data_IF_894694258275
#
_entry.id   IF_894694258275
#
_cell.length_a   1.000
_cell.length_b   1.000
_cell.length_c   1.000
_cell.angle_alpha   90.00
_cell.angle_beta   90.00
_cell.angle_gamma   90.00
#
_symmetry.space_group_name_H-M   'P 1'
#
loop_
_entity.id
_entity.type
_entity.pdbx_description
1 polymer ?
#
# COMPACT_ATOMS: atom_id res chain seq x y z
N UNK A 1 -21.21 12.53 -32.70
CA UNK A 1 -20.08 11.45 -33.04
C UNK A 1 -19.67 12.21 -33.87
N UNK A 2 -18.57 12.98 -33.38
CA UNK A 2 -17.52 13.41 -35.00
C UNK A 2 -17.29 12.45 -35.61
N UNK A 3 -17.59 12.40 -37.13
CA UNK A 3 -17.05 11.97 -38.22
C UNK A 3 -15.96 12.24 -38.68
N UNK A 4 -15.06 10.76 -38.78
CA UNK A 4 -13.82 10.54 -39.01
C UNK A 4 -13.23 10.26 -40.53
N UNK A 5 -14.37 10.93 -41.17
CA UNK A 5 -14.06 10.40 -43.04
C UNK A 5 -12.55 11.07 -43.32
N UNK A 6 -11.80 12.45 -42.81
CA UNK A 6 -11.19 12.47 -43.31
C UNK A 6 -9.83 12.63 -43.03
N UNK A 7 -9.25 11.18 -42.68
CA UNK A 7 -7.53 10.84 -42.35
C UNK A 7 -6.90 10.84 -43.24
N UNK A 8 -6.53 12.00 -43.85
CA UNK A 8 -4.81 12.36 -44.98
C UNK A 8 -3.66 12.82 -43.66
N UNK A 9 -2.58 11.98 -43.71
CA UNK A 9 -1.40 12.38 -43.30
C UNK A 9 -1.36 11.92 -41.70
N UNK A 10 -2.23 11.47 -40.89
CA UNK A 10 -1.77 10.70 -39.67
C UNK A 10 -0.96 9.11 -40.16
N UNK A 11 0.16 8.91 -39.16
CA UNK A 11 0.82 7.47 -39.05
C UNK A 11 -0.24 6.64 -38.83
N UNK A 12 0.21 5.33 -39.60
CA UNK A 12 -0.86 3.87 -38.88
C UNK A 12 -0.73 3.36 -37.54
N UNK A 13 0.87 4.04 -36.99
CA UNK A 13 0.93 4.08 -35.65
C UNK A 13 0.27 4.63 -34.07
N UNK A 14 -0.11 6.52 -34.72
CA UNK A 14 -0.72 7.19 -33.91
C UNK A 14 -1.93 6.48 -33.96
N UNK A 15 -2.69 6.21 -34.83
CA UNK A 15 -4.05 5.99 -35.10
C UNK A 15 -4.37 4.75 -34.18
N UNK A 16 -3.48 3.62 -33.97
CA UNK A 16 -3.66 2.51 -33.55
C UNK A 16 -3.62 2.71 -32.13
N UNK A 17 -2.04 3.80 -31.27
CA UNK A 17 -2.49 4.29 -30.39
C UNK A 17 -4.07 4.83 -29.67
N UNK A 18 -3.92 6.04 -30.75
CA UNK A 18 -5.43 7.03 -30.76
C UNK A 18 -7.00 5.95 -29.81
N UNK A 19 -6.97 4.60 -30.94
CA UNK A 19 -8.25 3.67 -30.95
C UNK A 19 -7.55 2.22 -29.83
N UNK A 20 -6.87 2.48 -29.68
CA UNK A 20 -6.50 1.30 -28.76
C UNK A 20 -6.58 2.37 -27.21
N UNK A 21 -6.42 3.44 -27.09
CA UNK A 21 -6.69 4.44 -25.46
C UNK A 21 -8.54 4.60 -25.61
N UNK A 22 -9.26 4.49 -27.30
CA UNK A 22 -10.70 4.81 -27.11
C UNK A 22 -11.07 3.07 -26.44
N UNK A 23 -10.64 1.90 -27.14
CA UNK A 23 -11.42 0.53 -26.80
C UNK A 23 -10.74 0.44 -25.08
N UNK A 24 -9.55 0.83 -24.61
CA UNK A 24 -9.26 1.02 -23.23
C UNK A 24 -10.42 1.76 -22.04
N UNK A 25 -10.72 2.65 -22.61
CA UNK A 25 -11.43 3.74 -22.12
C UNK A 25 -12.62 3.18 -21.94
N UNK A 26 -13.39 2.40 -22.80
CA UNK A 26 -14.27 1.83 -22.87
C UNK A 26 -14.69 0.26 -22.58
N UNK A 27 -13.40 -0.30 -21.91
CA UNK A 27 -13.29 -1.35 -21.03
C UNK A 27 -13.53 -1.58 -20.02
N UNK A 28 -12.49 -0.13 -19.27
CA UNK A 28 -13.30 0.80 -18.12
C UNK A 28 -14.47 0.82 -18.00
N UNK A 29 -15.30 0.28 -18.87
CA UNK A 29 -17.25 0.98 -18.36
C UNK A 29 -18.04 -0.60 -18.15
N UNK A 30 -17.16 -1.83 -18.15
CA UNK A 30 -17.55 -3.57 -18.19
C UNK A 30 -17.10 -4.05 -18.04
N UNK A 31 -15.77 -4.47 -18.74
CA UNK A 31 -14.93 -5.57 -18.38
C UNK A 31 -13.76 -5.81 -17.40
N UNK A 32 -14.46 -6.42 -15.93
CA UNK A 32 -13.58 -6.53 -15.12
C UNK A 32 -13.26 -5.21 -14.55
N UNK A 33 -13.90 -4.18 -14.63
CA UNK A 33 -13.83 -3.29 -14.03
C UNK A 33 -14.84 -2.89 -13.09
N UNK A 34 -13.54 -2.08 -11.82
CA UNK A 34 -13.62 -1.53 -10.57
C UNK A 34 -13.76 -0.47 -10.12
N UNK A 35 -14.33 0.57 -9.76
CA UNK A 35 -14.33 1.35 -8.91
C UNK A 35 -13.62 1.37 -7.69
N UNK A 36 -12.00 1.26 -7.76
CA UNK A 36 -11.56 1.78 -6.61
C UNK A 36 -11.48 3.29 -6.04
N UNK A 37 -10.81 2.81 -4.38
CA UNK A 37 -10.55 4.12 -3.82
C UNK A 37 -9.14 3.93 -3.78
N UNK A 38 -9.08 6.01 -4.35
CA UNK A 38 -7.09 6.19 -4.09
C UNK A 38 -7.67 7.39 -2.77
N UNK A 39 -6.80 7.28 -1.59
CA UNK A 39 -7.03 8.60 -0.75
C UNK A 39 -8.63 8.73 -0.30
N UNK A 40 -9.00 9.74 -1.19
CA UNK A 40 -10.66 10.22 -1.08
C UNK A 40 -11.12 10.27 -2.54
N UNK A 41 -10.28 9.68 -3.41
CA UNK A 41 -10.51 10.16 -5.04
C UNK A 41 -10.79 8.56 -5.39
N UNK A 42 -12.16 8.27 -6.23
CA UNK A 42 -12.28 6.83 -6.55
C UNK A 42 -11.55 7.04 -8.14
N UNK A 43 -11.06 6.13 -8.03
CA UNK A 43 -10.78 5.42 -9.99
C UNK A 43 -11.33 4.72 -10.43
N UNK A 44 -11.57 4.79 -11.54
CA UNK A 44 -12.20 3.32 -12.84
C UNK A 44 -11.33 2.34 -13.03
N UNK A 45 -10.94 0.97 -12.72
CA UNK A 45 -10.03 0.41 -12.95
C UNK A 45 -10.20 -0.95 -13.60
N UNK A 46 -9.36 -1.45 -14.53
CA UNK A 46 -9.85 -2.93 -14.58
C UNK A 46 -8.60 -3.79 -13.72
N UNK A 47 -9.16 -4.97 -13.01
CA UNK A 47 -8.62 -5.44 -11.84
C UNK A 47 -8.49 -6.82 -12.69
N UNK A 48 -7.30 -7.67 -13.06
CA UNK A 48 -6.75 -9.04 -13.74
C UNK A 48 -6.12 -9.88 -12.62
N UNK A 49 -6.85 -11.31 -12.64
CA UNK A 49 -5.75 -12.31 -12.31
C UNK A 49 -4.93 -12.78 -13.33
N UNK A 50 -3.44 -13.24 -13.13
CA UNK A 50 -2.71 -13.53 -13.78
C UNK A 50 -1.71 -15.08 -13.39
N UNK A 51 -1.61 -16.00 -14.17
CA UNK A 51 -0.93 -16.94 -13.41
C UNK A 51 0.65 -16.40 -13.95
N UNK A 52 1.47 -17.07 -12.42
CA UNK A 52 2.48 -16.62 -12.37
C UNK A 52 3.85 -18.34 -12.24
N UNK A 53 4.13 -18.28 -13.03
CA UNK A 53 4.87 -19.40 -12.57
C UNK A 53 5.85 -20.07 -11.52
N UNK A 54 6.01 -18.99 -10.82
CA UNK A 54 6.61 -18.66 -10.05
C UNK A 54 6.16 -18.86 -8.29
N UNK A 55 4.48 -18.35 -8.14
CA UNK A 55 3.82 -17.98 -7.23
C UNK A 55 1.96 -18.10 -7.05
N UNK A 56 1.86 -18.62 -8.10
CA UNK A 56 0.34 -19.07 -8.49
C UNK A 56 -0.10 -17.75 -9.46
N UNK A 57 -1.10 -17.62 -8.93
CA UNK A 57 -2.08 -15.84 -9.17
C UNK A 57 -1.73 -15.07 -8.74
N UNK A 58 -0.94 -13.52 -9.78
CA UNK A 58 -0.98 -12.53 -9.14
C UNK A 58 -2.04 -11.69 -9.94
N UNK A 59 -2.61 -10.38 -8.73
CA UNK A 59 -3.26 -9.54 -9.76
C UNK A 59 -3.00 -8.24 -9.95
N UNK A 60 -3.61 -7.83 -11.09
CA UNK A 60 -2.99 -6.64 -11.45
C UNK A 60 -3.84 -5.72 -11.84
N UNK A 61 -3.26 -4.55 -11.52
CA UNK A 61 -4.26 -3.48 -11.91
C UNK A 61 -4.31 -2.59 -13.58
N UNK A 62 -4.89 -2.06 -14.38
CA UNK A 62 -5.02 -1.42 -15.58
C UNK A 62 -5.44 -0.52 -15.20
N UNK A 63 -5.08 0.61 -15.59
CA UNK A 63 -5.49 2.53 -15.91
C UNK A 63 -4.42 3.34 -16.38
N UNK A 64 -5.25 4.10 -16.87
CA UNK A 64 -4.97 5.50 -17.65
C UNK A 64 -4.67 6.33 -16.33
N UNK A 65 -4.84 6.33 -15.46
CA UNK A 65 -4.56 7.49 -13.73
C UNK A 65 -3.58 7.43 -13.89
N UNK A 66 -3.21 8.72 -13.27
CA UNK A 66 -1.63 8.94 -12.81
C UNK A 66 -2.07 9.06 -11.12
N UNK A 67 -3.20 8.79 -10.54
CA UNK A 67 -3.46 8.96 -9.04
C UNK A 67 -2.63 7.63 -8.27
N UNK A 68 -2.82 6.43 -9.67
CA UNK A 68 -2.17 4.97 -9.31
C UNK A 68 -0.85 4.47 -9.36
N UNK A 69 -0.01 4.87 -8.76
CA UNK A 69 1.73 4.33 -8.80
C UNK A 69 1.83 3.72 -8.19
N UNK A 70 3.02 2.56 -7.94
CA UNK A 70 4.31 2.10 -6.96
C UNK A 70 4.02 2.94 -5.34
N UNK A 71 3.54 2.11 -5.03
CA UNK A 71 3.13 2.28 -3.76
C UNK A 71 2.01 2.64 -3.16
N UNK A 72 0.87 3.04 -3.80
CA UNK A 72 0.17 3.63 -3.71
C UNK A 72 -1.25 2.57 -3.04
N UNK A 73 -2.06 3.00 -1.95
CA UNK A 73 -2.52 2.30 -1.29
C UNK A 73 -4.08 2.05 -2.11
N UNK A 74 -4.95 0.99 -2.44
CA UNK A 74 -6.23 1.06 -2.98
C UNK A 74 -7.28 0.55 -2.13
N UNK A 75 -8.05 0.70 -2.11
CA UNK A 75 -9.30 0.24 -1.80
C UNK A 75 -10.31 -0.45 -2.55
N UNK A 76 -10.35 -1.71 -2.91
CA UNK A 76 -10.88 -2.18 -3.50
C UNK A 76 -12.05 -3.48 -2.73
N UNK A 77 -13.84 -3.35 -3.10
CA UNK A 77 -14.24 -4.39 -2.64
C UNK A 77 -14.15 -4.72 -0.60
N UNK A 78 -13.96 -3.38 -0.01
CA UNK A 78 -14.17 -3.29 1.02
C UNK A 78 -12.57 -3.79 1.92
N UNK A 79 -11.93 -4.49 1.42
CA UNK A 79 -10.23 -4.85 1.49
C UNK A 79 -9.43 -3.82 0.55
N UNK A 80 -8.07 -3.95 1.70
CA UNK A 80 -6.79 -2.80 1.81
C UNK A 80 -6.02 -3.82 0.67
N UNK A 81 -5.48 -3.32 -0.54
CA UNK A 81 -4.61 -3.71 -1.70
C UNK A 81 -3.70 -2.12 -1.53
N UNK A 82 -2.18 -3.00 -2.27
CA UNK A 82 -0.60 -2.26 -2.62
C UNK A 82 -0.56 -2.45 -3.81
N UNK A 83 -0.02 -1.03 -4.63
CA UNK A 83 0.27 -1.44 -5.58
C UNK A 83 1.62 -1.85 -5.30
N UNK A 84 2.10 -3.10 -5.50
CA UNK A 84 3.22 -4.05 -5.57
C UNK A 84 4.39 -3.85 -6.20
N UNK A 85 4.13 -3.45 -7.27
CA UNK A 85 5.10 -3.27 -8.52
C UNK A 85 4.88 -2.00 -9.00
N UNK A 86 6.14 -1.75 -9.70
CA UNK A 86 6.19 -0.04 -10.42
C UNK A 86 5.52 -0.41 -11.57
N UNK A 87 4.30 1.20 -11.75
CA UNK A 87 3.57 0.94 -13.21
C UNK A 87 4.12 0.43 -14.40
N UNK A 88 4.36 -0.34 -15.32
CA UNK A 88 4.66 -0.25 -16.54
C UNK A 88 3.78 0.76 -17.62
N UNK A 89 4.22 1.27 -18.17
CA UNK A 89 3.02 2.08 -18.79
C UNK A 89 3.90 1.61 -20.74
N UNK A 90 2.98 1.51 -21.16
CA UNK A 90 2.78 1.19 -22.54
C UNK A 90 1.66 2.70 -23.05
N UNK A 91 1.90 2.38 -24.40
CA UNK A 91 1.24 4.03 -25.08
C UNK A 91 0.13 4.07 -24.65
N UNK A 92 -0.92 2.77 -24.32
CA UNK A 92 -1.96 2.69 -23.92
C UNK A 92 -2.83 2.90 -22.71
N UNK A 93 -1.92 2.59 -21.92
CA UNK A 93 -2.20 2.41 -20.60
C UNK A 93 -1.17 1.92 -19.12
N UNK A 94 -1.36 2.02 -18.04
CA UNK A 94 -0.24 1.34 -17.29
C UNK A 94 -1.05 0.47 -16.68
N UNK A 95 0.09 -0.93 -16.37
CA UNK A 95 0.00 -2.16 -15.70
C UNK A 95 0.60 -1.97 -14.47
N UNK A 96 0.21 -2.48 -13.54
CA UNK A 96 1.31 -2.92 -12.06
C UNK A 96 0.17 -3.81 -11.18
N UNK A 97 1.22 -4.90 -10.36
CA UNK A 97 1.00 -5.70 -9.84
C UNK A 97 0.64 -5.39 -8.34
N UNK A 98 -0.72 -5.70 -7.80
CA UNK A 98 -1.19 -5.12 -6.56
C UNK A 98 -1.24 -6.72 -5.69
N UNK A 99 -0.77 -6.21 -4.17
CA UNK A 99 -1.05 -7.18 -3.26
C UNK A 99 -2.07 -6.84 -2.24
N UNK A 100 -2.56 -8.22 -2.08
CA UNK A 100 -3.55 -7.83 -0.49
C UNK A 100 -3.34 -7.50 0.84
N UNK A 101 -3.38 -6.59 1.04
CA UNK A 101 -2.84 -5.68 2.87
C UNK A 101 -3.41 -6.93 3.78
N UNK A 102 -2.93 -8.03 3.85
CA UNK A 102 -3.53 -8.90 5.10
C UNK A 102 -3.60 -8.01 6.84
N UNK A 103 -2.71 -7.22 6.46
CA UNK A 103 -2.50 -6.37 7.96
C UNK A 103 -2.53 -5.01 8.06
N UNK A 104 -2.60 -4.29 9.20
CA UNK A 104 -2.30 -2.91 9.69
C UNK A 104 -0.97 -2.83 10.29
N UNK A 105 -0.24 -1.94 10.09
CA UNK A 105 0.75 -1.45 10.70
C UNK A 105 0.60 -0.66 11.36
N UNK A 106 0.73 0.03 12.97
CA UNK A 106 0.02 0.79 13.88
C UNK A 106 1.39 2.00 13.59
N UNK A 107 1.34 2.92 13.73
CA UNK A 107 1.81 4.72 13.45
C UNK A 107 1.30 5.38 14.93
N UNK A 108 1.68 5.98 15.44
CA UNK A 108 1.91 7.20 16.30
C UNK A 108 2.29 8.31 16.26
N UNK A 109 1.03 8.99 15.99
CA UNK A 109 0.90 10.35 15.79
C UNK A 109 0.64 11.65 16.38
N UNK A 110 1.10 12.31 16.80
CA UNK A 110 1.02 13.58 17.85
C UNK A 110 -0.10 14.72 17.25
N UNK A 111 -1.14 14.55 17.73
CA UNK A 111 -2.12 15.38 17.52
C UNK A 111 -2.72 16.82 18.55
N UNK A 112 -2.87 17.91 18.22
CA UNK A 112 -3.18 19.13 18.88
C UNK A 112 -4.85 19.04 18.88
N UNK A 113 -4.96 19.09 19.96
CA UNK A 113 -6.43 18.81 20.44
C UNK A 113 -6.64 19.82 21.12
N UNK A 114 -7.86 20.81 20.42
CA UNK A 114 -8.76 21.48 21.52
C UNK A 114 -9.44 21.44 22.52
N UNK A 115 -9.11 21.49 23.54
CA UNK A 115 -9.96 20.52 24.71
C UNK A 115 -10.99 21.89 25.42
N UNK A 116 -12.08 22.02 25.94
CA UNK A 116 -12.60 22.71 26.96
C UNK A 116 -11.99 22.29 28.54
N UNK A 117 -11.56 23.71 28.71
CA UNK A 117 -11.18 23.16 30.02
C UNK A 117 -12.51 23.54 31.35
N UNK A 118 -13.48 23.00 30.82
CA UNK A 118 -14.72 23.39 31.75
C UNK A 118 -14.64 25.33 32.75
N UNK A 119 -14.03 26.28 32.06
CA UNK A 119 -13.86 27.57 32.82
C UNK A 119 -14.22 28.45 31.40
N UNK A 120 -14.93 29.45 32.84
CA UNK A 120 -15.60 30.65 31.34
C UNK A 120 -14.30 31.86 31.34
N UNK A 121 -14.41 32.51 30.05
CA UNK A 121 -13.91 33.56 30.33
C UNK A 121 -15.05 35.06 31.09
N UNK A 122 -14.29 35.96 31.15
CA UNK A 122 -14.47 37.04 31.62
C UNK A 122 -15.71 37.70 30.85
N UNK A 123 -16.18 37.30 29.65
CA UNK A 123 -17.22 37.31 29.01
C UNK A 123 -18.20 36.65 28.56
N UNK A 124 -17.97 35.49 29.84
CA UNK A 124 -18.62 33.95 29.76
C UNK A 124 -19.28 32.93 28.84
N UNK A 125 -17.52 33.31 28.11
CA UNK A 125 -17.39 32.05 27.06
C UNK A 125 -16.65 30.87 27.12
N UNK A 126 -16.54 29.98 26.57
CA UNK A 126 -15.79 28.36 27.26
C UNK A 126 -14.66 28.93 26.75
N UNK A 127 -13.50 28.52 27.42
CA UNK A 127 -11.85 28.43 27.34
C UNK A 127 -11.67 27.52 26.86
N UNK A 128 -10.87 26.98 26.32
CA UNK A 128 -10.39 26.25 25.45
C UNK A 128 -8.34 25.86 25.78
N UNK A 129 -8.40 25.20 26.00
CA UNK A 129 -6.49 24.53 26.19
C UNK A 129 -6.27 23.25 24.42
N UNK A 130 -5.02 24.12 24.16
CA UNK A 130 -4.78 23.26 23.11
C UNK A 130 -3.39 21.71 23.78
N UNK A 131 -3.99 20.62 23.96
CA UNK A 131 -3.04 19.35 24.21
C UNK A 131 -2.82 18.56 23.24
N UNK A 132 -1.41 18.38 23.01
CA UNK A 132 -0.91 17.05 22.34
C UNK A 132 -1.73 15.73 23.11
N UNK A 133 -2.10 15.34 21.78
CA UNK A 133 -2.73 13.64 22.31
C UNK A 133 -1.64 12.89 21.31
N UNK A 134 -1.40 11.83 21.51
CA UNK A 134 -1.00 10.82 20.75
C UNK A 134 -2.16 9.83 20.40
N UNK A 135 -2.41 9.86 19.04
CA UNK A 135 -3.45 8.98 18.04
C UNK A 135 -2.06 8.05 16.90
N UNK A 136 -3.02 6.55 17.64
CA UNK A 136 -2.41 5.61 16.59
C UNK A 136 -3.70 5.42 15.62
N UNK A 137 -2.85 5.64 14.00
CA UNK A 137 -2.91 5.53 12.77
C UNK A 137 -2.68 4.32 12.53
N UNK A 138 -3.41 3.87 11.33
CA UNK A 138 -2.44 2.56 10.33
C UNK A 138 -2.70 2.53 9.36
N UNK A 139 -1.51 2.08 8.69
CA UNK A 139 -0.86 1.93 7.43
C UNK A 139 -1.02 0.35 6.85
N UNK A 140 -2.18 -0.11 5.91
CA UNK A 140 -2.38 -1.60 5.38
C UNK A 140 -1.17 -1.46 4.85
N UNK A 141 -0.46 -3.15 4.99
CA UNK A 141 0.73 -3.33 4.67
C UNK A 141 0.30 -4.90 4.13
N UNK A 142 1.60 -5.83 3.48
CA UNK A 142 1.62 -6.72 3.28
C UNK A 142 2.69 -7.61 4.29
N UNK A 143 1.85 -8.52 5.00
CA UNK A 143 2.71 -9.76 5.82
C UNK A 143 2.60 -10.98 5.77
N UNK A 144 3.98 -11.28 5.10
CA UNK A 144 4.77 -12.89 5.04
C UNK A 144 5.70 -13.60 5.81
N UNK A 145 5.38 -14.68 6.06
CA UNK A 145 6.72 -15.67 6.86
C UNK A 145 7.97 -15.26 6.11
N UNK A 146 9.19 -15.58 6.70
CA UNK A 146 9.93 -16.12 5.99
C UNK A 146 10.50 -17.10 6.18
N UNK A 147 10.60 -18.13 5.57
CA UNK A 147 11.26 -19.40 5.07
C UNK A 147 12.57 -19.11 5.23
N UNK A 148 13.54 -19.06 6.27
CA UNK A 148 15.02 -19.72 6.33
C UNK A 148 14.77 -21.24 6.12
N UNK A 149 14.70 -21.48 4.66
CA UNK A 149 15.37 -23.20 4.49
C UNK A 149 17.01 -23.63 4.75
N UNK A 150 17.43 -23.84 6.16
CA UNK A 150 18.76 -24.11 6.14
C UNK A 150 18.92 -25.43 5.56
N UNK A 151 20.22 -25.15 4.75
CA UNK A 151 20.46 -26.64 4.14
C UNK A 151 21.23 -27.56 4.71
N UNK A 152 20.86 -27.85 6.07
CA UNK A 152 21.20 -29.57 6.54
C UNK A 152 20.09 -30.02 6.70
N UNK A 153 20.06 -31.40 6.77
CA UNK A 153 19.00 -32.50 6.71
C UNK A 153 18.25 -32.44 7.76
N UNK A 154 17.50 -31.81 8.33
CA UNK A 154 16.97 -31.82 9.70
C UNK A 154 15.27 -31.59 9.30
N UNK A 155 15.05 -32.41 10.65
CA UNK A 155 13.50 -32.34 9.97
C UNK A 155 13.15 -30.43 10.11
N UNK A 156 11.94 -30.40 9.52
CA UNK A 156 11.12 -29.04 9.27
C UNK A 156 11.27 -28.10 10.52
N UNK A 157 12.28 -27.10 10.89
CA UNK A 157 12.65 -26.46 11.89
C UNK A 157 11.28 -25.10 11.20
N UNK A 158 10.23 -25.04 12.02
CA UNK A 158 9.43 -24.20 11.55
C UNK A 158 10.14 -22.95 11.77
N UNK A 159 9.98 -21.62 10.68
CA UNK A 159 10.04 -20.06 11.00
C UNK A 159 9.95 -19.50 12.34
N UNK A 160 9.91 -19.98 13.42
CA UNK A 160 9.87 -19.06 14.32
C UNK A 160 10.26 -17.51 14.55
N UNK A 161 9.62 -16.55 14.39
CA UNK A 161 9.78 -15.16 14.56
C UNK A 161 10.03 -14.06 13.97
N UNK A 162 10.27 -14.46 12.61
CA UNK A 162 10.55 -13.46 11.24
C UNK A 162 9.59 -13.20 10.56
N UNK A 163 8.82 -11.98 10.16
CA UNK A 163 8.28 -11.50 9.30
C UNK A 163 8.37 -10.25 8.33
N UNK A 164 8.18 -10.44 6.95
CA UNK A 164 8.74 -9.93 6.69
C UNK A 164 6.85 -8.86 6.18
N UNK A 165 7.42 -7.34 6.42
CA UNK A 165 6.52 -6.59 6.18
C UNK A 165 6.76 -5.20 4.83
N UNK A 166 5.83 -5.54 4.07
CA UNK A 166 5.65 -4.47 2.75
C UNK A 166 4.79 -3.15 3.19
N UNK A 167 5.35 -2.14 3.30
CA UNK A 167 4.38 -1.30 3.48
C UNK A 167 4.39 -0.07 2.02
N UNK A 168 3.35 1.15 1.85
CA UNK A 168 3.87 1.94 1.22
C UNK A 168 5.10 2.54 2.06
N UNK A 169 6.30 3.60 1.04
CA UNK A 169 6.16 4.04 1.34
C UNK A 169 6.47 5.81 2.45
N UNK A 170 7.33 5.93 3.69
CA UNK A 170 6.69 6.09 5.08
C UNK A 170 7.47 6.70 5.27
N UNK A 171 7.90 7.72 5.95
CA UNK A 171 8.77 7.87 6.65
C UNK A 171 8.27 8.83 7.53
N UNK A 172 8.16 7.77 9.16
CA UNK A 172 7.63 8.11 10.77
C UNK A 172 8.75 7.67 11.50
N UNK A 173 8.56 8.29 12.50
CA UNK A 173 9.45 7.80 13.92
C UNK A 173 9.00 6.25 14.56
N UNK A 174 8.28 5.64 14.21
CA UNK A 174 7.92 4.46 14.45
C UNK A 174 8.43 3.26 13.33
N UNK A 175 8.95 3.85 12.45
CA UNK A 175 9.87 3.40 11.72
C UNK A 175 11.24 3.09 11.28
N UNK A 176 11.59 2.55 12.61
CA UNK A 176 13.06 2.74 12.86
C UNK A 176 13.68 1.35 13.55
N UNK A 177 15.54 1.31 12.66
CA UNK A 177 15.64 0.41 13.22
C UNK A 177 15.22 0.17 14.77
N UNK A 178 15.63 -1.01 15.15
CA UNK A 178 15.45 -1.54 16.78
C UNK A 178 13.79 -1.06 17.60
N UNK A 179 13.05 -0.54 16.97
CA UNK A 179 11.85 -0.22 17.31
C UNK A 179 11.05 -1.28 17.22
N UNK A 180 10.37 -1.39 18.42
CA UNK A 180 9.61 -2.43 18.86
C UNK A 180 8.17 -1.99 18.33
N UNK A 181 7.06 -2.97 17.60
CA UNK A 181 5.79 -3.16 16.91
C UNK A 181 5.31 -4.08 17.85
N UNK A 182 3.63 -4.00 17.52
CA UNK A 182 2.77 -5.34 18.34
C UNK A 182 2.50 -5.72 17.18
N UNK A 183 2.54 -6.70 16.56
CA UNK A 183 1.71 -7.64 15.75
C UNK A 183 1.22 -8.80 15.89
N UNK A 184 -0.08 -9.53 15.45
CA UNK A 184 -0.79 -10.26 15.93
C UNK A 184 0.01 -10.73 17.78
N UNK A 185 -0.57 -9.91 18.44
CA UNK A 185 -0.70 -9.85 19.83
C UNK A 185 0.53 -10.21 20.39
N UNK A 186 1.89 -10.04 19.59
CA UNK A 186 3.18 -9.95 19.86
C UNK A 186 3.90 -9.17 20.09
N UNK A 187 5.39 -8.90 20.78
CA UNK A 187 5.74 -7.93 20.56
C UNK A 187 6.63 -8.47 19.44
N UNK A 188 7.20 -7.43 18.28
CA UNK A 188 8.05 -7.61 17.14
C UNK A 188 9.37 -6.36 17.11
N UNK A 189 10.32 -6.56 16.78
CA UNK A 189 11.44 -5.93 16.66
C UNK A 189 11.67 -5.93 15.10
N UNK A 190 12.13 -4.59 15.02
CA UNK A 190 12.61 -3.67 13.85
C UNK A 190 13.92 -4.28 13.00
N UNK A 191 14.30 -5.20 12.87
CA UNK A 191 15.81 -5.54 12.53
C UNK A 191 16.15 -5.20 11.02
N UNK A 192 15.58 -5.02 9.89
CA UNK A 192 16.00 -4.31 8.51
C UNK A 192 14.82 -3.42 8.24
N UNK A 193 15.70 -2.58 7.57
CA UNK A 193 14.57 -1.49 6.67
C UNK A 193 15.07 -1.75 4.96
N UNK A 194 14.39 -2.37 4.14
CA UNK A 194 15.18 -2.43 3.11
C UNK A 194 14.00 -0.99 2.00
N UNK A 195 15.14 -0.14 1.52
CA UNK A 195 14.40 0.98 0.90
C UNK A 195 14.84 0.71 -0.78
N UNK A 196 15.21 0.05 -1.16
CA UNK A 196 15.59 -0.02 -2.61
C UNK A 196 14.59 -0.38 -3.60
N UNK A 197 13.08 -0.42 -3.08
CA UNK A 197 12.28 -0.50 -3.54
C UNK A 197 11.14 0.85 -3.52
N UNK A 198 12.03 1.82 -3.33
CA UNK A 198 11.65 2.73 -3.20
C UNK A 198 12.13 4.06 -4.14
N UNK A 199 11.70 5.43 -4.54
CA UNK A 199 12.85 6.31 -5.41
C UNK A 199 11.32 8.16 -5.10
N UNK A 200 12.22 8.92 -4.44
CA UNK A 200 11.61 10.31 -4.66
C UNK A 200 10.26 9.91 -3.74
N UNK A 201 10.40 9.56 -2.64
CA UNK A 201 8.91 9.46 -1.86
C UNK A 201 7.98 8.72 -2.10
N UNK A 202 8.17 7.69 -3.19
CA UNK A 202 7.38 6.69 -3.70
C UNK A 202 7.83 5.42 -3.51
N UNK A 203 6.79 4.54 -3.89
CA UNK A 203 7.00 3.06 -3.79
C UNK A 203 6.83 2.37 -2.52
N UNK A 204 7.74 1.46 -2.21
CA UNK A 204 7.21 0.40 -1.45
C UNK A 204 8.40 0.05 -0.04
N UNK A 205 8.24 0.17 0.66
CA UNK A 205 9.47 -0.38 1.97
C UNK A 205 9.21 -1.72 2.73
N UNK A 206 10.14 -2.45 2.97
CA UNK A 206 10.37 -3.72 3.64
C UNK A 206 10.94 -3.73 4.86
N UNK A 207 9.85 -3.76 5.74
CA UNK A 207 10.54 -4.28 7.08
C UNK A 207 10.21 -5.70 7.65
N UNK A 208 11.88 -5.84 8.04
CA UNK A 208 12.19 -7.33 8.87
C UNK A 208 12.02 -7.04 9.73
N UNK A 209 11.18 -7.92 10.80
CA UNK A 209 10.37 -7.42 11.65
C UNK A 209 10.95 -9.25 12.87
N UNK A 210 11.35 -8.79 13.74
CA UNK A 210 11.97 -10.93 14.75
C UNK A 210 10.64 -10.47 16.38
N UNK A 211 10.26 -11.24 16.58
CA UNK A 211 9.31 -11.49 17.38
C UNK A 211 10.23 -11.56 18.59
N UNK A 212 10.04 -10.82 19.50
CA UNK A 212 11.23 -10.62 20.90
C UNK A 212 10.29 -11.39 21.74
N UNK A 213 11.27 -12.56 22.38
CA UNK A 213 11.15 -13.73 22.85
C UNK A 213 11.74 -12.96 24.43
N UNK A 214 10.37 -12.49 25.47
CA UNK A 214 10.32 -12.47 26.97
C UNK A 214 10.87 -13.53 27.59
N UNK A 215 12.46 -13.47 27.64
CA UNK A 215 12.76 -14.35 28.65
C UNK A 215 12.36 -13.97 29.89
N UNK A 216 11.38 -14.91 30.15
CA UNK A 216 11.02 -15.10 32.22
C UNK A 216 11.89 -15.47 32.67
N UNK A 217 12.40 -13.80 33.55
CA UNK A 217 13.51 -13.77 34.51
C UNK A 217 13.19 -14.93 35.80
N UNK A 218 13.57 -16.09 35.59
CA UNK A 218 12.74 -17.17 36.57
C UNK A 218 14.34 -16.10 37.93
N UNK A 219 13.83 -15.97 38.72
CA UNK A 219 14.07 -15.72 40.05
C UNK A 219 14.79 -16.81 41.12
#
# INVERSE_FOLDING_TARGET
>A
MKDYSNYYGVSTNDRLIHDGKLLFKRSLRGLESYDVLVGTETVRVNIENRFNSSGGYSKYVYTDSELIDYGTPLKWNDENWLVASKPEANAIFKKAEIGFCNHLFPITTIESVRVDTGKLDWRKQPIYEVIEQAKTDYIPCIAESKIITNKTQEAINMPEGQLILTLPYTEHEDIRLDESVILYKENYKIIHIDWTNSYEGKGIIKLTVEREVVEDATS
#
